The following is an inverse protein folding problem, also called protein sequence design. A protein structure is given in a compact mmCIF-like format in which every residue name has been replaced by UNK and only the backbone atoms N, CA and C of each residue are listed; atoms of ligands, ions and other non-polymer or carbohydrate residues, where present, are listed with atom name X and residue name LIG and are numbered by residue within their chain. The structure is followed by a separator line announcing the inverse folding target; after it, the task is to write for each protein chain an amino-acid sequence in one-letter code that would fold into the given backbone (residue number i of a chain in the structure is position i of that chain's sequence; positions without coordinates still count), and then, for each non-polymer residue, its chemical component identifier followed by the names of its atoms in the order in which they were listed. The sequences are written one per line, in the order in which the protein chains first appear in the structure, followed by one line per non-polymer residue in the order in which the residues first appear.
data_IF_849055342241
#
_entry.id   IF_849055342241
#
_cell.length_a   1.000
_cell.length_b   1.000
_cell.length_c   1.000
_cell.angle_alpha   90.00
_cell.angle_beta   90.00
_cell.angle_gamma   90.00
#
_symmetry.space_group_name_H-M   'P 1'
#
loop_
_entity.id
_entity.type
_entity.pdbx_description
1 polymer ?
#
# COMPACT_ATOMS: atom_id res chain seq x y z
N UNK A 1 28.58 -22.14 -2.11
CA UNK A 1 27.37 -21.53 -1.71
C UNK A 1 27.71 -20.65 -0.54
N UNK A 2 27.63 -21.48 0.47
CA UNK A 2 28.45 -20.60 2.06
C UNK A 2 29.86 -20.04 1.80
N UNK A 3 30.64 -20.30 1.33
CA UNK A 3 31.39 -19.06 1.05
C UNK A 3 31.13 -18.14 0.37
N UNK A 4 30.29 -18.64 -0.42
CA UNK A 4 29.46 -16.76 -1.15
C UNK A 4 28.91 -16.09 -0.08
N UNK A 5 27.77 -16.45 0.40
CA UNK A 5 27.14 -15.84 1.41
C UNK A 5 27.83 -14.71 2.50
N UNK A 6 28.59 -15.76 3.19
CA UNK A 6 29.55 -15.78 4.13
C UNK A 6 30.13 -14.64 4.13
N UNK A 7 30.45 -13.93 2.80
CA UNK A 7 31.18 -12.55 2.25
C UNK A 7 29.89 -11.16 2.04
N UNK A 8 28.57 -11.68 2.42
CA UNK A 8 27.92 -10.39 2.68
C UNK A 8 28.07 -9.82 3.58
N UNK A 9 28.25 -8.31 3.44
CA UNK A 9 28.26 -7.24 4.50
C UNK A 9 26.98 -6.68 4.89
N UNK A 10 26.63 -5.96 3.99
CA UNK A 10 25.38 -4.81 3.69
C UNK A 10 24.28 -5.60 3.88
N UNK A 11 24.23 -7.02 3.48
CA UNK A 11 23.07 -7.93 2.92
C UNK A 11 23.13 -8.93 3.46
N UNK A 12 24.12 -8.87 4.56
CA UNK A 12 24.44 -10.32 5.60
C UNK A 12 23.83 -11.03 6.46
N UNK A 13 22.91 -9.67 7.28
CA UNK A 13 22.00 -9.98 8.12
C UNK A 13 20.34 -10.24 7.56
N UNK A 14 20.92 -11.50 7.10
CA UNK A 14 19.11 -11.67 6.53
C UNK A 14 18.40 -12.80 7.38
N UNK A 15 18.70 -12.47 8.62
CA UNK A 15 17.90 -12.97 9.53
C UNK A 15 18.04 -14.44 9.59
N UNK A 16 17.14 -14.90 10.65
CA UNK A 16 17.79 -16.70 11.09
C UNK A 16 16.96 -17.56 10.37
N UNK A 17 15.75 -17.25 9.51
CA UNK A 17 15.08 -17.86 8.74
C UNK A 17 14.83 -17.65 7.51
N UNK A 18 15.78 -16.86 6.91
CA UNK A 18 15.80 -16.89 5.81
C UNK A 18 16.29 -17.82 4.65
N UNK A 19 15.82 -18.01 3.40
CA UNK A 19 15.70 -18.81 2.63
C UNK A 19 17.70 -18.98 2.39
N UNK A 20 18.05 -18.05 1.74
CA UNK A 20 19.58 -18.28 1.35
C UNK A 20 20.29 -18.68 2.16
N UNK A 21 20.46 -18.30 3.88
CA UNK A 21 21.05 -18.81 5.01
C UNK A 21 20.79 -20.07 4.93
N UNK A 22 19.83 -20.74 5.24
CA UNK A 22 19.05 -22.18 5.27
C UNK A 22 19.89 -22.94 4.14
N UNK A 23 19.83 -22.30 2.89
CA UNK A 23 20.37 -22.93 1.98
C UNK A 23 21.93 -23.34 2.17
N UNK A 24 22.84 -22.17 2.80
CA UNK A 24 23.87 -22.08 2.53
C UNK A 24 24.14 -22.66 3.76
N UNK A 25 23.67 -22.95 5.10
CA UNK A 25 23.74 -23.74 5.89
C UNK A 25 23.78 -25.04 5.58
N UNK A 26 22.72 -25.85 4.58
CA UNK A 26 22.67 -27.13 4.23
C UNK A 26 23.68 -27.59 3.12
N UNK A 27 24.21 -26.55 2.43
CA UNK A 27 25.36 -26.79 1.39
C UNK A 27 26.74 -27.09 2.19
N UNK A 28 26.79 -26.33 3.29
CA UNK A 28 27.90 -26.54 4.10
C UNK A 28 27.64 -27.95 4.26
N UNK A 29 26.76 -28.50 5.29
CA UNK A 29 26.69 -29.62 5.65
C UNK A 29 26.54 -30.64 4.42
N UNK A 30 26.49 -30.63 3.74
CA UNK A 30 26.50 -31.45 2.07
C UNK A 30 28.51 -31.42 1.90
N UNK A 31 28.72 -30.06 1.85
CA UNK A 31 30.38 -30.67 1.88
C UNK A 31 31.41 -31.46 2.79
N UNK A 32 31.13 -30.76 3.80
CA UNK A 32 31.10 -31.34 5.07
C UNK A 32 30.62 -32.75 5.53
N UNK A 33 29.95 -33.47 4.55
CA UNK A 33 29.46 -34.78 4.89
C UNK A 33 29.24 -35.45 6.26
N UNK A 34 28.28 -33.99 6.97
CA UNK A 34 28.37 -33.60 8.74
C UNK A 34 26.55 -34.43 8.71
N UNK A 35 25.99 -34.49 7.66
CA UNK A 35 24.44 -34.76 7.75
C UNK A 35 24.09 -35.79 6.84
N UNK A 36 23.21 -36.83 7.32
CA UNK A 36 22.42 -37.79 6.84
C UNK A 36 21.86 -37.23 5.43
N UNK A 37 22.02 -37.98 4.02
CA UNK A 37 21.16 -37.79 2.97
C UNK A 37 20.23 -37.50 2.77
N UNK A 38 19.57 -38.08 3.64
CA UNK A 38 17.92 -38.08 3.73
C UNK A 38 17.63 -37.01 4.40
N UNK A 39 18.02 -36.13 5.45
CA UNK A 39 17.59 -35.24 6.32
C UNK A 39 18.35 -34.44 5.49
N UNK A 40 19.43 -33.55 4.51
CA UNK A 40 19.69 -33.05 3.50
C UNK A 40 18.57 -32.67 2.44
N UNK A 41 18.32 -33.85 2.16
CA UNK A 41 17.34 -33.74 0.63
C UNK A 41 15.72 -33.18 1.91
N UNK A 42 15.21 -33.51 2.93
CA UNK A 42 13.85 -33.31 3.26
C UNK A 42 14.31 -31.54 3.77
N UNK A 43 16.09 -30.92 3.92
CA UNK A 43 16.12 -29.46 4.35
C UNK A 43 16.18 -29.22 3.32
N UNK A 44 16.90 -29.35 2.04
CA UNK A 44 16.05 -28.73 0.63
C UNK A 44 15.16 -28.52 -0.12
N UNK A 45 14.26 -29.52 0.17
CA UNK A 45 13.04 -29.59 -0.49
C UNK A 45 12.14 -28.62 0.28
N UNK A 46 12.29 -28.24 1.66
CA UNK A 46 11.48 -27.73 2.90
C UNK A 46 11.87 -25.92 2.09
N UNK A 47 13.41 -26.08 1.90
CA UNK A 47 13.54 -24.57 1.63
C UNK A 47 12.82 -24.22 -0.22
N UNK A 48 12.86 -24.97 -0.99
CA UNK A 48 12.32 -24.96 -2.44
C UNK A 48 10.60 -24.90 -2.21
N UNK A 49 10.15 -25.70 -0.86
CA UNK A 49 9.03 -25.33 -0.76
C UNK A 49 8.66 -23.76 -0.51
N UNK A 50 9.41 -23.28 -0.26
CA UNK A 50 9.20 -22.17 0.24
C UNK A 50 9.30 -21.10 -0.87
N UNK A 51 10.54 -21.69 -1.50
CA UNK A 51 10.66 -20.30 -2.98
C UNK A 51 9.11 -20.91 -3.53
N UNK A 52 8.35 -21.84 -3.45
CA UNK A 52 7.26 -22.21 -4.36
C UNK A 52 5.96 -21.19 -3.80
N UNK A 53 6.10 -21.62 -2.16
CA UNK A 53 5.09 -20.69 -1.70
C UNK A 53 5.37 -18.96 -1.94
N UNK A 54 6.13 -18.42 -1.90
CA UNK A 54 6.68 -17.39 -2.32
C UNK A 54 6.26 -16.78 -3.89
N UNK A 55 6.63 -18.13 -4.25
CA UNK A 55 5.99 -17.39 -6.26
C UNK A 55 4.84 -17.69 -6.04
N UNK A 56 4.52 -18.33 -5.73
CA UNK A 56 2.78 -18.70 -5.58
C UNK A 56 1.88 -17.10 -5.13
N UNK A 57 2.50 -16.43 -3.74
CA UNK A 57 2.10 -15.45 -3.32
C UNK A 57 1.95 -14.13 -3.64
N UNK A 58 3.57 -13.97 -4.65
CA UNK A 58 4.09 -12.52 -5.18
C UNK A 58 3.53 -13.26 -6.97
N UNK A 59 3.18 -14.33 -7.42
CA UNK A 59 2.84 -14.44 -9.15
C UNK A 59 4.54 -14.74 -9.62
N UNK A 60 5.50 -15.45 -9.22
CA UNK A 60 6.92 -15.06 -9.93
C UNK A 60 6.52 -16.42 -10.58
N UNK A 61 7.13 -16.44 -11.95
CA UNK A 61 7.32 -17.20 -12.99
C UNK A 61 9.26 -17.30 -14.04
N UNK A 62 8.93 -17.87 -14.48
CA UNK A 62 10.17 -18.20 -14.91
C UNK A 62 11.39 -18.93 -13.97
N UNK A 63 12.89 -18.11 -14.10
CA UNK A 63 13.92 -18.58 -12.99
C UNK A 63 13.44 -18.48 -11.69
N UNK A 64 12.93 -19.04 -10.52
CA UNK A 64 12.22 -18.63 -9.22
C UNK A 64 13.58 -18.63 -8.06
N UNK A 65 14.71 -18.68 -8.73
CA UNK A 65 15.87 -18.39 -7.99
C UNK A 65 16.58 -17.36 -7.88
N UNK A 66 16.24 -16.86 -9.34
CA UNK A 66 16.77 -15.35 -9.52
C UNK A 66 15.51 -14.01 -9.11
N UNK A 67 14.45 -14.44 -9.14
CA UNK A 67 13.17 -14.11 -8.90
C UNK A 67 13.30 -13.58 -7.31
N UNK A 68 13.72 -14.88 -6.63
CA UNK A 68 14.03 -14.56 -4.80
C UNK A 68 14.90 -13.58 -4.52
N UNK A 69 16.32 -13.84 -5.31
CA UNK A 69 17.42 -13.04 -4.87
C UNK A 69 17.18 -11.82 -5.30
N UNK A 70 16.26 -11.31 -6.22
CA UNK A 70 16.23 -10.31 -6.77
C UNK A 70 14.93 -9.77 -5.99
N UNK A 71 14.55 -10.15 -5.26
CA UNK A 71 13.05 -9.98 -4.02
C UNK A 71 13.84 -9.60 -3.11
N UNK A 72 14.88 -10.54 -2.48
CA UNK A 72 15.55 -10.04 -1.15
C UNK A 72 16.44 -9.17 -1.47
N UNK A 73 16.56 -8.50 -2.58
CA UNK A 73 17.60 -7.16 -3.02
C UNK A 73 16.64 -5.72 -2.58
N UNK A 74 15.23 -6.59 -3.48
CA UNK A 74 14.34 -5.45 -3.26
C UNK A 74 13.86 -4.97 -1.87
N UNK A 75 14.05 -5.49 -0.68
CA UNK A 75 13.07 -5.75 0.27
C UNK A 75 14.00 -6.17 1.62
N UNK A 76 15.42 -5.50 1.33
CA UNK A 76 16.30 -5.25 2.03
C UNK A 76 16.47 -4.60 2.38
N UNK A 77 16.18 -3.42 3.88
CA UNK A 77 16.48 -2.58 3.94
C UNK A 77 18.05 -2.23 4.95
N UNK A 78 18.83 -1.54 4.61
CA UNK A 78 20.07 -1.36 5.15
C UNK A 78 20.78 -0.23 4.90
N UNK A 79 21.67 0.46 5.82
CA UNK A 79 22.40 1.35 5.25
C UNK A 79 22.69 1.97 4.40
N UNK A 80 22.95 1.47 2.76
CA UNK A 80 22.81 1.36 1.54
C UNK A 80 21.89 1.87 0.74
N UNK A 81 21.06 1.00 0.74
CA UNK A 81 19.57 0.90 0.22
C UNK A 81 18.97 1.74 0.68
N UNK A 82 18.66 2.33 1.78
CA UNK A 82 17.92 3.40 2.61
C UNK A 82 18.50 5.33 2.14
N UNK A 83 19.83 5.06 2.12
CA UNK A 83 20.69 6.18 1.48
C UNK A 83 20.32 6.23 0.10
N UNK A 84 20.44 4.95 -0.89
CA UNK A 84 20.51 5.24 -2.26
C UNK A 84 18.82 5.14 -2.91
N UNK A 85 17.76 5.07 -1.90
CA UNK A 85 16.72 5.41 -2.06
C UNK A 85 16.37 6.63 -2.15
N UNK A 86 17.51 7.81 -0.90
CA UNK A 86 16.85 9.09 -1.25
C UNK A 86 17.59 10.01 -1.94
N UNK A 87 19.10 9.41 -2.33
CA UNK A 87 19.63 10.13 -3.00
C UNK A 87 20.19 10.27 -4.86
N UNK A 88 20.00 8.37 -4.86
CA UNK A 88 20.80 7.57 -5.80
C UNK A 88 21.96 7.38 -5.55
N UNK A 89 22.83 7.33 -7.01
CA UNK A 89 24.19 7.08 -7.00
C UNK A 89 24.82 8.17 -6.99
N UNK A 90 25.14 8.66 -5.39
CA UNK A 90 25.72 9.60 -5.03
C UNK A 90 27.13 8.69 -4.56
N UNK A 91 28.63 9.34 -4.85
CA UNK A 91 29.80 8.75 -4.40
C UNK A 91 29.63 8.66 -2.89
N UNK A 92 30.27 7.13 -2.51
CA UNK A 92 30.60 7.39 -1.42
C UNK A 92 31.41 6.17 -0.64
N UNK A 93 32.14 5.64 0.52
CA UNK A 93 32.50 4.68 0.68
C UNK A 93 31.69 3.15 0.88
N UNK A 94 30.36 3.70 1.25
CA UNK A 94 29.61 2.74 1.51
C UNK A 94 29.20 2.16 0.14
N UNK A 95 29.11 2.27 -1.11
CA UNK A 95 29.21 2.33 -2.65
C UNK A 95 30.28 1.04 -2.49
N UNK A 96 31.35 0.59 -2.41
CA UNK A 96 32.54 -0.23 -1.87
C UNK A 96 31.87 -1.60 -1.68
N UNK A 97 31.16 -1.54 -0.70
CA UNK A 97 31.10 -2.47 0.02
C UNK A 97 29.32 -2.72 -0.80
N UNK A 98 28.61 -1.78 -1.30
CA UNK A 98 28.06 -2.40 -2.14
C UNK A 98 28.06 -3.54 -3.32
N UNK A 99 29.02 -3.05 -3.95
CA UNK A 99 29.39 -3.37 -4.56
C UNK A 99 30.39 -4.95 -4.45
N UNK A 100 30.72 -4.99 -3.16
CA UNK A 100 31.32 -6.23 -3.09
C UNK A 100 30.23 -7.42 -2.97
N UNK A 101 29.36 -7.30 -2.32
CA UNK A 101 27.68 -7.32 -1.94
C UNK A 101 27.20 -8.00 -3.49
N UNK A 102 27.06 -7.07 -4.20
CA UNK A 102 26.40 -7.18 -5.65
C UNK A 102 27.19 -8.12 -6.52
N UNK A 103 28.32 -8.18 -6.20
CA UNK A 103 30.24 -9.78 -7.14
C UNK A 103 29.04 -10.84 -5.93
N UNK A 104 28.46 -10.91 -5.02
CA UNK A 104 28.22 -11.94 -4.31
C UNK A 104 27.10 -12.61 -5.81
N UNK A 105 25.84 -11.37 -5.20
CA UNK A 105 25.14 -11.23 -5.86
C UNK A 105 24.52 -12.16 -7.34
N UNK A 106 25.71 -11.01 -8.05
CA UNK A 106 26.19 -11.79 -9.59
C UNK A 106 26.15 -13.51 -9.12
N UNK A 107 27.25 -13.78 -8.73
CA UNK A 107 27.61 -14.98 -8.74
C UNK A 107 26.31 -15.89 -8.23
N UNK A 108 25.75 -15.75 -7.06
CA UNK A 108 24.37 -16.30 -6.87
C UNK A 108 23.60 -16.26 -7.76
N UNK A 109 22.90 -15.56 -8.69
CA UNK A 109 22.46 -15.82 -9.79
C UNK A 109 23.05 -16.84 -10.94
N UNK A 110 24.24 -16.67 -11.08
CA UNK A 110 24.86 -17.50 -11.92
C UNK A 110 25.29 -18.95 -11.07
N UNK A 111 24.62 -19.13 -10.37
CA UNK A 111 25.03 -20.17 -9.35
C UNK A 111 24.37 -21.73 -9.51
N UNK A 112 25.68 -22.47 -9.81
CA UNK A 112 25.62 -24.08 -10.25
C UNK A 112 25.21 -24.98 -9.40
N UNK A 113 23.87 -25.66 -9.55
CA UNK A 113 23.02 -26.42 -8.91
C UNK A 113 23.43 -28.10 -9.01
N UNK A 114 24.37 -28.34 -10.42
CA UNK A 114 24.56 -29.33 -10.72
C UNK A 114 24.99 -30.81 -9.68
N UNK A 115 26.18 -30.11 -9.50
CA UNK A 115 26.84 -31.03 -8.76
C UNK A 115 26.09 -31.49 -7.49
N UNK A 116 25.11 -30.80 -6.30
CA UNK A 116 24.69 -31.08 -5.49
C UNK A 116 23.05 -32.13 -6.07
N UNK A 117 22.20 -31.66 -6.58
CA UNK A 117 21.37 -32.33 -7.73
C UNK A 117 21.96 -33.88 -8.04
N UNK A 118 23.24 -33.89 -8.97
CA UNK A 118 23.78 -35.02 -8.89
C UNK A 118 24.19 -35.78 -8.07
N UNK A 119 24.91 -35.77 -7.19
CA UNK A 119 25.11 -36.76 -6.10
C UNK A 119 24.02 -36.80 -4.85
N UNK A 120 23.01 -35.99 -4.79
CA UNK A 120 21.48 -36.07 -4.30
C UNK A 120 20.48 -36.91 -4.60
N UNK A 121 20.89 -37.02 -6.19
CA UNK A 121 19.44 -37.45 -7.11
C UNK A 121 18.39 -36.87 -7.37
N UNK A 122 18.41 -35.26 -6.94
CA UNK A 122 17.17 -34.69 -6.66
C UNK A 122 17.34 -33.65 -8.41
N UNK A 123 16.47 -32.71 -8.66
CA UNK A 123 16.32 -31.86 -9.78
C UNK A 123 15.47 -30.72 -9.41
N UNK A 124 15.58 -30.86 -8.68
CA UNK A 124 14.34 -28.82 -7.90
C UNK A 124 15.05 -27.98 -7.94
N UNK A 125 15.73 -27.80 -7.79
CA UNK A 125 16.46 -25.92 -8.36
C UNK A 125 16.55 -26.31 -9.54
N UNK A 126 17.24 -26.98 -10.25
CA UNK A 126 17.03 -27.22 -12.01
C UNK A 126 15.37 -26.99 -12.65
N UNK A 127 14.57 -27.60 -11.90
CA UNK A 127 13.21 -27.30 -12.20
C UNK A 127 12.56 -25.59 -11.99
N UNK A 128 13.26 -25.54 -11.07
CA UNK A 128 12.99 -23.85 -10.18
C UNK A 128 13.14 -22.96 -10.94
N UNK A 129 14.49 -22.85 -11.93
CA UNK A 129 15.06 -22.25 -12.68
C UNK A 129 14.37 -22.29 -14.05
N UNK A 130 13.62 -23.08 -14.12
CA UNK A 130 12.86 -23.16 -15.45
C UNK A 130 10.73 -23.22 -15.18
N UNK A 131 10.75 -22.92 -14.05
CA UNK A 131 9.48 -22.64 -13.46
C UNK A 131 8.46 -21.96 -14.20
N UNK A 132 7.29 -22.54 -14.64
CA UNK A 132 6.05 -21.89 -15.36
C UNK A 132 5.12 -22.00 -14.53
N UNK A 133 4.18 -21.18 -13.90
CA UNK A 133 3.00 -21.01 -12.73
C UNK A 133 1.54 -20.93 -13.48
N UNK A 134 1.06 -21.82 -12.76
CA UNK A 134 0.25 -22.43 -12.95
C UNK A 134 -1.15 -20.68 -12.95
N UNK A 135 -1.46 -19.95 -14.14
CA UNK A 135 -2.37 -18.75 -14.14
C UNK A 135 -3.64 -19.50 -13.64
N UNK A 136 -4.05 -18.94 -12.69
CA UNK A 136 -5.90 -19.25 -12.28
C UNK A 136 -6.20 -17.41 -12.33
N UNK A 137 -7.40 -17.62 -12.90
CA UNK A 137 -8.06 -16.28 -13.22
C UNK A 137 -8.54 -15.61 -12.04
N UNK A 138 -8.94 -16.67 -10.70
CA UNK A 138 -9.66 -16.01 -9.59
C UNK A 138 -8.18 -15.75 -8.50
N UNK A 139 -6.62 -15.99 -8.94
CA UNK A 139 -6.07 -15.71 -7.90
C UNK A 139 -5.48 -14.31 -7.75
N UNK A 140 -5.41 -13.58 -6.58
CA UNK A 140 -5.09 -12.12 -6.34
C UNK A 140 -4.03 -12.12 -6.11
N UNK A 141 -2.85 -11.71 -6.46
CA UNK A 141 -1.67 -11.63 -6.21
C UNK A 141 -1.28 -10.08 -6.66
N UNK A 142 -0.33 -9.52 -5.79
CA UNK A 142 0.44 -7.94 -6.19
C UNK A 142 0.45 -8.08 -7.66
N UNK A 143 0.38 -7.73 -8.59
CA UNK A 143 0.85 -8.25 -10.08
C UNK A 143 1.87 -6.71 -10.00
N UNK A 144 1.93 -6.00 -9.63
CA UNK A 144 2.83 -4.70 -9.52
C UNK A 144 4.26 -4.90 -8.95
N UNK A 145 3.88 -5.60 -7.94
CA UNK A 145 5.29 -6.36 -7.30
C UNK A 145 6.02 -6.97 -8.33
N UNK A 146 5.12 -8.44 -8.62
CA UNK A 146 5.38 -9.50 -9.97
C UNK A 146 6.52 -8.78 -10.80
N UNK A 147 5.51 -8.19 -11.03
CA UNK A 147 6.35 -6.88 -12.45
C UNK A 147 7.60 -6.90 -12.51
N UNK A 148 7.93 -6.10 -11.37
CA UNK A 148 8.73 -5.26 -11.16
C UNK A 148 10.01 -6.41 -10.41
N UNK A 149 9.79 -7.05 -9.90
CA UNK A 149 10.71 -8.58 -9.55
C UNK A 149 11.47 -8.47 -10.93
N UNK A 150 10.23 -9.37 -11.76
CA UNK A 150 10.69 -10.02 -12.82
C UNK A 150 11.48 -9.11 -14.03
N UNK A 151 11.12 -8.37 -13.95
CA UNK A 151 11.66 -6.54 -14.60
C UNK A 151 12.95 -6.70 -14.37
N UNK A 152 13.52 -6.17 -12.86
CA UNK A 152 14.60 -6.39 -12.31
C UNK A 152 15.50 -7.60 -12.76
N UNK A 153 14.69 -8.73 -12.34
CA UNK A 153 15.07 -9.93 -11.94
C UNK A 153 16.08 -10.39 -13.67
N UNK A 154 15.33 -10.03 -14.69
CA UNK A 154 15.62 -10.35 -16.18
C UNK A 154 17.04 -9.48 -16.57
N UNK A 155 16.69 -7.87 -16.22
CA UNK A 155 17.94 -7.55 -16.54
C UNK A 155 19.13 -7.51 -15.11
N UNK A 156 19.40 -8.12 -14.22
CA UNK A 156 20.31 -8.41 -13.41
C UNK A 156 20.55 -9.79 -14.11
N UNK A 157 20.13 -10.23 -14.00
CA UNK A 157 20.84 -12.13 -14.90
C UNK A 157 21.04 -11.54 -15.81
N UNK A 158 21.37 -10.70 -17.09
CA UNK A 158 21.99 -10.16 -18.27
C UNK A 158 23.11 -9.19 -17.54
N UNK A 159 23.52 -8.91 -16.72
CA UNK A 159 24.30 -8.26 -16.04
C UNK A 159 25.43 -8.54 -16.52
N UNK A 160 27.12 -8.03 -16.95
CA UNK A 160 28.28 -8.78 -17.72
C UNK A 160 29.17 -7.93 -16.20
N UNK A 161 28.68 -7.30 -15.69
CA UNK A 161 29.95 -6.65 -14.74
C UNK A 161 29.16 -6.54 -13.20
N UNK A 162 29.65 -6.36 -12.62
CA UNK A 162 29.06 -5.58 -10.95
C UNK A 162 28.88 -4.31 -11.50
N UNK A 163 29.75 -3.38 -12.01
CA UNK A 163 29.11 -1.97 -12.46
C UNK A 163 27.70 -2.07 -12.92
N UNK A 164 27.69 -2.57 -13.71
CA UNK A 164 26.25 -2.39 -14.22
C UNK A 164 25.24 -3.36 -13.36
N UNK A 165 25.20 -4.40 -12.77
CA UNK A 165 24.45 -5.07 -11.53
C UNK A 165 24.47 -4.07 -10.46
N UNK A 166 25.60 -2.69 -10.21
CA UNK A 166 25.16 -1.97 -9.50
C UNK A 166 24.39 -0.99 -9.51
N UNK A 167 24.86 -0.19 -10.94
CA UNK A 167 23.59 0.97 -11.63
C UNK A 167 21.67 0.16 -11.45
N UNK A 168 21.96 -0.87 -12.33
CA UNK A 168 20.52 -1.41 -12.14
C UNK A 168 19.92 -1.59 -10.67
N UNK A 169 20.59 -1.89 -9.91
CA UNK A 169 19.99 -2.03 -8.56
C UNK A 169 20.09 -0.58 -7.83
N UNK A 170 20.70 0.26 -8.11
CA UNK A 170 20.54 1.55 -7.51
C UNK A 170 19.46 2.50 -8.35
N UNK A 171 19.19 2.30 -9.50
CA UNK A 171 18.24 3.13 -10.04
C UNK A 171 17.05 2.52 -9.98
N UNK A 172 16.92 1.13 -9.27
CA UNK A 172 15.59 0.43 -8.71
C UNK A 172 15.43 1.11 -7.49
N UNK A 173 16.19 1.18 -6.85
CA UNK A 173 16.26 2.23 -5.11
C UNK A 173 15.79 3.31 -5.09
N UNK A 174 16.50 4.40 -6.41
CA UNK A 174 16.15 5.16 -6.55
C UNK A 174 14.41 5.69 -7.05
N UNK A 175 14.11 4.83 -8.46
CA UNK A 175 12.73 4.58 -8.99
C UNK A 175 11.53 4.60 -8.11
N UNK A 176 12.08 3.22 -7.50
CA UNK A 176 10.55 2.37 -6.62
C UNK A 176 10.86 2.58 -5.27
N UNK A 177 11.59 2.79 -4.44
CA UNK A 177 12.40 2.21 -3.41
C UNK A 177 12.78 1.01 -2.89
N UNK A 178 12.96 1.01 -1.60
CA UNK A 178 13.55 -0.51 -1.09
C UNK A 178 12.72 -0.49 -0.24
N UNK A 179 12.62 -2.04 0.41
CA UNK A 179 11.70 -2.62 1.56
C UNK A 179 9.89 -2.80 1.12
N UNK A 180 8.97 -3.06 1.94
CA UNK A 180 7.95 -3.78 1.73
C UNK A 180 7.14 -2.23 1.07
N UNK A 181 7.87 -0.84 1.68
CA UNK A 181 7.11 0.33 1.25
C UNK A 181 7.65 0.72 -0.49
N UNK A 182 8.42 0.20 -0.45
CA UNK A 182 8.54 0.49 -2.40
C UNK A 182 8.01 -0.25 -3.08
N UNK A 183 7.66 -1.33 -2.61
CA UNK A 183 7.02 -2.40 -3.50
C UNK A 183 5.12 -2.10 -3.13
N UNK A 184 4.72 -1.61 -2.58
CA UNK A 184 3.78 -1.68 -2.32
C UNK A 184 2.70 -0.06 -2.10
N UNK A 185 1.41 -0.50 -2.77
CA UNK A 185 0.84 1.10 -2.86
C UNK A 185 0.31 1.57 -1.14
N UNK A 186 0.22 0.38 -0.69
CA UNK A 186 -1.23 1.33 0.76
C UNK A 186 -0.53 -0.42 1.56
N UNK A 187 -0.76 0.43 2.87
CA UNK A 187 -0.51 -0.47 3.89
C UNK A 187 -1.58 -0.32 5.50
N UNK A 188 -1.74 -1.40 5.96
CA UNK A 188 -2.73 -1.57 7.14
C UNK A 188 -1.71 -0.90 8.34
N UNK A 189 -1.66 -0.37 9.62
CA UNK A 189 -1.24 -0.52 11.20
C UNK A 189 -1.31 -1.97 11.72
N UNK A 190 -0.64 -2.94 12.10
CA UNK A 190 -0.39 -3.66 12.94
C UNK A 190 0.53 -3.47 14.41
N UNK A 191 -0.56 -3.24 15.41
CA UNK A 191 0.01 -3.45 16.82
C UNK A 191 0.62 -4.63 17.71
N UNK A 192 1.32 -4.74 17.80
CA UNK A 192 2.20 -5.87 18.40
C UNK A 192 2.34 -5.78 19.69
N UNK A 193 3.05 -6.97 20.38
CA UNK A 193 4.18 -7.04 21.73
C UNK A 193 5.25 -6.44 21.32
N UNK A 194 6.13 -6.33 19.51
CA UNK A 194 7.04 -5.69 19.52
C UNK A 194 7.00 -4.10 19.07
N UNK A 195 6.01 -3.71 18.93
CA UNK A 195 5.67 -2.30 18.55
C UNK A 195 4.58 -2.36 17.35
N UNK A 196 4.46 -1.49 16.67
CA UNK A 196 3.98 -1.01 15.39
C UNK A 196 4.28 -1.43 14.16
N UNK A 197 3.89 -2.12 13.19
CA UNK A 197 4.45 -2.44 11.88
C UNK A 197 3.33 -1.94 10.76
N UNK A 198 3.95 -1.75 9.71
CA UNK A 198 3.09 -1.51 8.71
C UNK A 198 2.44 -3.01 7.86
N UNK A 199 1.82 -3.58 7.39
CA UNK A 199 1.08 -4.59 6.51
C UNK A 199 1.08 -4.27 4.97
N UNK A 200 1.60 -4.81 4.22
CA UNK A 200 1.14 -4.49 2.97
C UNK A 200 -0.95 -4.52 2.41
N UNK A 201 -1.61 -4.01 1.71
CA UNK A 201 -2.62 -4.29 1.27
C UNK A 201 -2.29 -4.40 -0.19
N UNK A 202 -2.25 -5.66 -0.71
CA UNK A 202 -2.82 -6.61 -1.95
C UNK A 202 -3.72 -6.61 -2.65
N UNK A 203 -4.74 -5.81 -2.34
CA UNK A 203 -6.02 -5.68 -3.29
C UNK A 203 -6.58 -3.89 -2.95
N UNK A 204 -5.71 -3.21 -3.33
CA UNK A 204 -6.11 -2.00 -3.28
C UNK A 204 -7.64 -1.84 -4.25
N UNK A 205 -8.36 -0.76 -3.71
CA UNK A 205 -9.11 -0.46 -4.76
C UNK A 205 -8.85 0.24 -6.44
N UNK A 206 -9.29 -0.34 -6.94
CA UNK A 206 -8.60 0.17 -8.58
C UNK A 206 -9.85 0.98 -9.17
N UNK A 207 -10.85 2.10 -8.15
CA UNK A 207 -10.96 3.24 -8.58
C UNK A 207 -10.10 4.50 -9.09
N UNK A 208 -10.43 5.23 -9.85
CA UNK A 208 -9.78 6.36 -10.63
C UNK A 208 -10.74 7.60 -10.09
N UNK A 209 -10.08 8.60 -10.17
CA UNK A 209 -10.97 10.02 -9.74
C UNK A 209 -11.85 10.36 -10.96
N UNK A 210 -11.67 9.91 -12.15
CA UNK A 210 -12.25 9.85 -13.41
C UNK A 210 -13.49 9.05 -13.24
N UNK A 211 -13.16 7.58 -12.47
CA UNK A 211 -14.67 7.06 -12.48
C UNK A 211 -15.69 7.08 -11.30
N UNK A 212 -15.32 8.38 -10.84
CA UNK A 212 -16.54 9.06 -9.62
C UNK A 212 -17.10 10.03 -10.61
N UNK A 213 -18.52 9.43 -10.96
CA UNK A 213 -19.28 10.48 -11.91
C UNK A 213 -19.31 12.02 -10.74
N UNK A 214 -19.15 13.02 -11.43
CA UNK A 214 -19.88 14.44 -10.84
C UNK A 214 -18.58 14.92 -10.05
N UNK A 215 -18.93 15.95 -9.24
CA UNK A 215 -17.67 16.47 -7.71
C UNK A 215 -16.52 17.21 -8.35
N UNK A 216 -16.45 17.19 -9.47
CA UNK A 216 -15.33 17.73 -10.23
C UNK A 216 -14.72 19.41 -9.78
N UNK A 217 -15.12 19.99 -9.00
CA UNK A 217 -14.60 21.14 -8.01
C UNK A 217 -14.28 19.89 -6.48
N UNK A 218 -14.24 19.26 -6.45
CA UNK A 218 -14.18 18.64 -4.80
C UNK A 218 -12.80 17.70 -5.59
N UNK A 219 -13.12 17.10 -6.61
CA UNK A 219 -11.64 16.18 -7.55
C UNK A 219 -10.59 17.21 -7.41
N UNK A 220 -10.71 18.59 -8.05
CA UNK A 220 -9.84 19.45 -8.37
C UNK A 220 -9.18 19.89 -6.93
N UNK A 221 -9.43 20.07 -6.29
CA UNK A 221 -9.24 20.96 -4.72
C UNK A 221 -8.20 19.52 -4.45
N UNK A 222 -8.60 18.51 -4.20
CA UNK A 222 -8.20 17.03 -3.57
C UNK A 222 -6.90 17.07 -4.40
N UNK A 223 -6.91 17.34 -5.39
CA UNK A 223 -5.32 16.83 -6.45
C UNK A 223 -4.27 18.29 -6.19
N UNK A 224 -5.46 19.04 -6.34
CA UNK A 224 -3.85 20.50 -6.02
C UNK A 224 -3.44 20.30 -4.76
N UNK A 225 -4.67 19.56 -3.70
CA UNK A 225 -3.60 19.46 -2.32
C UNK A 225 -2.70 18.52 -2.52
N UNK A 226 -2.74 17.21 -3.62
CA UNK A 226 -2.05 15.98 -2.98
C UNK A 226 -0.64 16.38 -4.46
N UNK A 227 -0.89 17.14 -5.16
CA UNK A 227 0.16 17.67 -6.09
C UNK A 227 1.03 18.49 -5.75
N UNK A 228 0.28 19.25 -4.53
CA UNK A 228 1.35 20.09 -4.34
C UNK A 228 2.30 19.22 -3.17
N UNK A 229 1.60 18.52 -2.55
CA UNK A 229 2.00 17.97 -2.14
C UNK A 229 3.35 17.02 -2.61
N UNK A 230 3.02 16.33 -2.94
CA UNK A 230 3.96 15.53 -4.46
C UNK A 230 5.03 16.00 -4.60
N UNK A 231 4.84 17.61 -4.97
CA UNK A 231 5.79 18.54 -5.54
C UNK A 231 6.37 18.81 -4.20
N UNK A 232 6.86 18.54 -3.01
CA UNK A 232 7.13 19.18 -1.71
C UNK A 232 7.01 20.55 -1.18
N UNK A 233 5.97 21.13 -2.12
CA UNK A 233 5.40 22.43 -1.71
C UNK A 233 4.42 21.98 -0.58
N UNK A 234 4.20 23.16 0.46
CA UNK A 234 3.37 23.33 1.34
C UNK A 234 1.81 22.67 0.71
N UNK A 235 1.53 21.71 1.84
CA UNK A 235 -0.08 21.25 1.57
C UNK A 235 -0.59 21.14 3.42
N UNK A 236 -2.18 20.64 2.67
CA UNK A 236 -2.75 20.89 4.29
C UNK A 236 -3.29 19.79 4.04
N UNK A 237 -3.90 18.92 5.45
CA UNK A 237 -4.20 17.86 6.13
C UNK A 237 -6.05 18.18 5.46
N UNK A 238 -6.80 17.38 4.90
CA UNK A 238 -7.89 17.23 3.99
C UNK A 238 -8.92 16.89 5.11
N UNK A 239 -9.89 17.01 5.23
CA UNK A 239 -11.34 16.57 5.55
C UNK A 239 -12.65 16.47 4.54
N UNK A 240 -12.89 15.53 4.26
CA UNK A 240 -14.04 15.56 3.21
C UNK A 240 -15.33 15.39 4.02
N UNK A 241 -16.53 16.09 4.04
CA UNK A 241 -17.29 15.87 4.74
C UNK A 241 -18.86 16.23 3.95
N UNK A 242 -19.65 15.75 4.68
CA UNK A 242 -21.05 15.97 4.11
C UNK A 242 -21.73 14.08 3.97
N UNK A 243 -22.67 14.13 3.15
CA UNK A 243 -23.52 13.40 3.06
C UNK A 243 -22.98 11.54 2.52
N UNK A 244 -23.22 10.65 3.50
CA UNK A 244 -23.00 9.48 3.16
C UNK A 244 -23.39 8.82 1.55
N UNK A 245 -22.30 8.14 1.02
CA UNK A 245 -22.66 7.54 -0.39
C UNK A 245 -22.43 8.18 -1.55
N UNK A 246 -21.27 9.85 -0.84
CA UNK A 246 -20.91 10.50 -2.18
C UNK A 246 -19.57 10.21 -3.06
N UNK A 247 -19.13 9.41 -2.10
CA UNK A 247 -17.74 8.76 -3.30
C UNK A 247 -16.70 9.98 -2.00
N UNK A 248 -16.31 10.02 -1.01
CA UNK A 248 -15.38 10.56 -0.23
C UNK A 248 -13.98 9.70 0.03
N UNK A 249 -14.54 8.70 0.52
CA UNK A 249 -13.67 7.47 0.66
C UNK A 249 -13.14 7.30 -0.32
N UNK A 250 -13.83 6.96 -1.83
CA UNK A 250 -13.02 6.34 -2.74
C UNK A 250 -12.37 8.02 -3.39
N UNK A 251 -12.98 9.07 -3.23
CA UNK A 251 -11.96 10.05 -4.11
C UNK A 251 -10.48 9.62 -3.39
N UNK A 252 -10.35 9.31 -2.23
CA UNK A 252 -9.00 9.38 -1.49
C UNK A 252 -8.39 8.28 -1.80
N UNK A 253 -9.45 7.01 -1.93
CA UNK A 253 -8.33 5.91 -2.66
C UNK A 253 -8.06 5.73 -3.84
N UNK A 254 -8.87 6.68 -4.77
CA UNK A 254 -8.40 7.00 -6.10
C UNK A 254 -6.66 7.51 -5.86
N UNK A 255 -7.02 8.87 -5.11
CA UNK A 255 -5.61 9.27 -5.57
C UNK A 255 -4.19 8.28 -5.38
N UNK A 256 -4.22 6.89 -4.39
CA UNK A 256 -3.03 5.93 -4.47
C UNK A 256 -2.78 5.48 -5.95
N UNK A 257 -3.37 5.57 -6.62
CA UNK A 257 -4.01 4.53 -8.04
C UNK A 257 -3.20 5.67 -8.90
N UNK A 258 -3.49 6.86 -9.17
CA UNK A 258 -3.27 7.85 -9.45
C UNK A 258 -1.93 8.19 -9.74
N UNK A 259 -1.34 8.61 -8.18
CA UNK A 259 0.15 9.48 -8.35
C UNK A 259 0.59 8.32 -7.56
N UNK A 260 0.61 6.67 -7.22
CA UNK A 260 1.54 5.67 -6.75
C UNK A 260 2.95 5.83 -7.53
N UNK A 261 3.36 6.03 -8.56
CA UNK A 261 4.19 6.04 -9.59
C UNK A 261 4.91 7.05 -9.18
N UNK A 262 4.35 8.42 -8.98
CA UNK A 262 5.11 9.46 -7.90
C UNK A 262 5.67 9.62 -6.72
N UNK A 263 5.17 8.61 -6.20
CA UNK A 263 6.11 8.19 -4.86
C UNK A 263 5.12 8.19 -3.36
N UNK A 264 3.47 8.35 -4.20
CA UNK A 264 2.85 8.22 -3.10
C UNK A 264 2.63 6.89 -3.12
N UNK A 265 2.26 6.81 -1.27
CA UNK A 265 2.10 5.80 -0.33
C UNK A 265 1.00 6.46 0.69
N UNK A 266 -0.03 4.96 1.02
CA UNK A 266 -1.02 5.20 2.06
C UNK A 266 -1.13 4.78 2.98
N UNK A 267 -1.30 4.99 4.34
CA UNK A 267 -1.44 4.13 5.49
C UNK A 267 -3.20 4.21 5.51
N UNK A 268 -3.65 3.17 5.87
CA UNK A 268 -5.08 2.72 6.65
C UNK A 268 -5.08 2.93 8.34
N UNK A 269 -5.44 3.77 8.97
CA UNK A 269 -5.53 3.49 10.21
C UNK A 269 -6.87 3.85 10.81
N UNK A 270 -7.13 2.80 11.68
CA UNK A 270 -8.79 3.24 12.03
C UNK A 270 -8.50 3.86 13.76
N UNK A 271 -9.89 4.30 13.87
CA UNK A 271 -9.91 4.83 15.27
C UNK A 271 -9.28 4.14 16.52
N UNK A 272 -9.72 3.04 16.76
CA UNK A 272 -8.66 2.66 18.04
C UNK A 272 -7.71 2.74 18.08
N UNK A 273 -6.82 2.56 16.82
CA UNK A 273 -5.14 2.63 17.02
C UNK A 273 -4.68 4.34 16.80
N UNK A 274 -5.48 5.19 17.02
CA UNK A 274 -4.96 6.58 17.04
C UNK A 274 -3.76 6.64 18.24
N UNK A 275 -3.48 5.75 19.13
CA UNK A 275 -2.45 5.53 20.66
C UNK A 275 -0.84 5.13 19.14
N UNK A 276 -1.43 4.73 18.72
CA UNK A 276 -0.14 4.43 17.25
C UNK A 276 0.45 5.08 16.46
N UNK A 277 -0.58 6.17 16.44
CA UNK A 277 0.09 6.93 15.20
C UNK A 277 1.28 8.08 15.33
N UNK A 278 1.58 8.26 16.34
CA UNK A 278 3.18 8.49 16.45
C UNK A 278 4.47 7.71 15.91
N UNK A 279 3.99 6.48 16.71
CA UNK A 279 4.60 5.22 15.83
C UNK A 279 4.72 5.47 14.56
N UNK A 280 3.36 5.49 14.06
CA UNK A 280 3.37 5.15 12.60
C UNK A 280 4.16 6.14 11.82
N UNK A 281 4.05 7.23 12.17
CA UNK A 281 5.06 8.39 11.58
C UNK A 281 6.48 8.44 12.25
N UNK A 282 7.05 8.04 12.99
CA UNK A 282 8.01 7.41 13.37
C UNK A 282 8.94 6.40 12.38
N UNK A 283 8.18 5.33 12.14
CA UNK A 283 8.73 4.24 10.70
C UNK A 283 8.37 5.03 9.56
N UNK A 284 7.84 6.34 9.32
CA UNK A 284 7.89 6.99 7.56
C UNK A 284 8.43 7.88 7.81
N UNK A 285 8.64 8.73 8.30
CA UNK A 285 9.15 10.17 8.36
C UNK A 285 10.63 10.38 8.11
N UNK A 286 11.49 9.95 7.76
CA UNK A 286 12.65 9.40 7.07
C UNK A 286 12.50 8.94 5.48
N UNK A 287 11.33 8.08 5.13
CA UNK A 287 11.27 7.49 3.74
C UNK A 287 11.22 8.35 2.80
N UNK A 288 11.65 8.42 1.26
CA UNK A 288 11.60 9.20 0.08
C UNK A 288 10.43 9.16 -0.04
N UNK A 289 9.53 8.70 0.50
CA UNK A 289 7.73 8.65 0.03
C UNK A 289 6.89 9.83 1.06
N UNK A 290 6.11 10.35 -0.09
CA UNK A 290 5.03 10.83 0.19
C UNK A 290 3.64 10.29 1.18
N UNK A 291 3.15 10.18 2.02
CA UNK A 291 2.62 9.52 3.11
C UNK A 291 0.79 10.16 3.22
N UNK A 292 -0.07 9.51 2.78
CA UNK A 292 -1.70 9.84 3.11
C UNK A 292 -1.57 8.89 4.14
N UNK A 293 -1.66 9.73 5.65
CA UNK A 293 -2.97 8.13 6.21
C UNK A 293 -4.11 8.66 6.49
N UNK A 294 -4.94 7.80 5.75
CA UNK A 294 -5.76 7.63 5.64
C UNK A 294 -6.99 7.18 6.54
N UNK A 295 -8.15 8.32 7.12
CA UNK A 295 -8.47 7.33 8.49
C UNK A 295 -10.42 8.00 7.72
N UNK A 296 -11.04 6.55 7.76
CA UNK A 296 -12.15 6.46 7.25
C UNK A 296 -13.23 6.36 8.57
N UNK A 297 -14.22 7.10 7.57
CA UNK A 297 -15.53 7.74 8.58
C UNK A 297 -14.79 7.99 10.20
N UNK A 298 -14.51 9.33 9.90
CA UNK A 298 -14.24 9.69 10.76
C UNK A 298 -14.72 11.08 11.49
N UNK A 299 -15.51 10.37 12.77
CA UNK A 299 -16.17 10.75 14.17
C UNK A 299 -15.93 10.82 15.10
N UNK A 300 -16.01 11.18 16.02
CA UNK A 300 -15.84 11.12 17.91
C UNK A 300 -17.71 11.42 18.36
N UNK A 301 -17.87 10.58 19.50
CA UNK A 301 -18.91 10.75 20.51
C UNK A 301 -17.97 11.29 21.12
N UNK A 302 -18.91 11.96 22.50
CA UNK A 302 -18.75 13.12 23.12
C UNK A 302 -17.73 12.63 24.10
N UNK A 303 -17.75 11.31 24.61
CA UNK A 303 -17.00 10.94 25.66
C UNK A 303 -15.69 9.98 24.92
N UNK A 304 -15.53 9.81 24.05
CA UNK A 304 -13.89 9.05 23.17
C UNK A 304 -13.09 10.26 23.56
N UNK A 305 -12.06 9.52 23.81
CA UNK A 305 -10.59 10.24 24.17
C UNK A 305 -9.46 10.23 23.12
N UNK A 306 -9.83 9.00 21.85
CA UNK A 306 -8.92 8.88 20.73
C UNK A 306 -8.54 10.28 20.43
N UNK A 307 -9.79 11.08 20.28
CA UNK A 307 -9.63 12.63 18.87
C UNK A 307 -8.94 13.57 20.30
N UNK A 308 -8.01 13.30 21.30
CA UNK A 308 -7.21 13.81 21.97
C UNK A 308 -5.71 13.56 21.12
N UNK A 309 -5.17 11.81 20.74
CA UNK A 309 -4.25 11.56 20.33
C UNK A 309 -4.82 12.49 18.64
N UNK A 310 -5.50 12.18 18.03
CA UNK A 310 -4.99 12.56 16.36
C UNK A 310 -4.59 14.20 16.84
N UNK A 311 -5.44 14.94 17.76
CA UNK A 311 -5.42 16.23 17.47
C UNK A 311 -4.06 17.00 18.45
N UNK A 312 -3.04 15.74 19.07
CA UNK A 312 -1.25 15.69 19.61
C UNK A 312 -0.54 15.62 18.37
N UNK A 313 -1.24 14.80 17.38
CA UNK A 313 -0.17 14.73 16.13
C UNK A 313 -0.40 15.68 15.30
N UNK A 314 -2.03 16.30 15.05
CA UNK A 314 -2.05 17.54 14.36
C UNK A 314 -1.24 18.91 14.54
N UNK A 315 -1.39 19.05 15.52
CA UNK A 315 -0.78 20.30 16.33
C UNK A 315 0.35 19.72 16.14
N UNK A 316 1.03 18.97 16.35
CA UNK A 316 2.85 18.54 16.29
C UNK A 316 2.92 19.24 18.15
N UNK A 317 3.96 18.23 18.68
CA UNK A 317 4.73 18.81 20.13
C UNK A 317 6.12 19.52 19.80
N UNK A 318 6.77 19.20 20.33
CA UNK A 318 8.49 19.69 20.18
C UNK A 318 8.93 18.94 19.14
N UNK A 319 8.62 17.90 18.67
CA UNK A 319 8.63 17.05 17.78
C UNK A 319 8.23 18.08 15.82
N UNK A 320 8.60 18.82 15.54
CA UNK A 320 7.88 18.85 14.13
C UNK A 320 7.21 18.09 12.97
N UNK A 321 5.96 18.47 12.78
CA UNK A 321 4.97 17.13 11.67
C UNK A 321 6.52 17.15 10.78
N UNK A 322 6.62 16.06 10.58
CA UNK A 322 7.21 15.32 9.16
C UNK A 322 6.30 15.80 7.63
N UNK A 323 7.41 16.76 6.66
CA UNK A 323 6.62 17.19 5.43
C UNK A 323 6.12 16.26 4.12
N UNK A 324 6.43 15.11 4.98
CA UNK A 324 5.99 13.48 3.95
C UNK A 324 4.63 12.83 4.43
N UNK A 325 4.03 13.81 5.13
CA UNK A 325 2.97 13.02 5.50
C UNK A 325 1.83 14.20 5.85
N UNK A 326 0.58 13.89 5.22
CA UNK A 326 -0.32 14.66 5.24
C UNK A 326 -1.77 13.71 6.19
N UNK A 327 -2.27 13.86 6.46
CA UNK A 327 -3.67 13.30 7.07
C UNK A 327 -5.24 14.00 6.17
N UNK A 328 -5.42 12.40 5.70
CA UNK A 328 -6.77 12.68 4.75
C UNK A 328 -8.11 11.54 5.38
N UNK A 329 -9.12 12.32 5.68
CA UNK A 329 -10.15 12.24 6.44
C UNK A 329 -11.66 12.23 5.99
N UNK A 330 -12.22 11.20 5.43
CA UNK A 330 -13.47 11.43 5.08
C UNK A 330 -14.48 11.25 6.44
N UNK A 331 -15.52 12.12 6.53
CA UNK A 331 -15.95 11.99 7.45
C UNK A 331 -18.14 12.54 7.13
N UNK A 332 -18.47 11.66 7.80
CA UNK A 332 -20.26 11.77 7.49
C UNK A 332 -20.95 13.09 8.05
N UNK A 333 -19.89 13.69 9.08
CA UNK A 333 -20.06 14.99 9.51
C UNK A 333 -19.54 16.10 9.38
N UNK A 334 -19.76 17.19 9.42
CA UNK A 334 -19.28 18.46 9.31
C UNK A 334 -18.02 18.81 10.94
N UNK A 335 -18.73 18.55 11.46
CA UNK A 335 -18.42 18.77 12.59
C UNK A 335 -17.50 17.18 13.21
N UNK A 336 -16.94 16.80 13.39
CA UNK A 336 -16.39 15.93 13.92
C UNK A 336 -16.75 14.97 15.00
N UNK A 337 -16.50 15.48 16.63
CA UNK A 337 -17.02 15.56 17.62
C UNK A 337 -18.98 15.57 17.72
N UNK A 338 -19.36 15.19 18.01
CA UNK A 338 -21.08 15.26 18.22
C UNK A 338 -21.39 16.37 19.50
N UNK A 339 -22.30 17.42 18.77
CA UNK A 339 -22.91 18.52 19.82
C UNK A 339 -24.24 17.75 20.28
N UNK A 340 -24.32 17.73 21.82
CA UNK A 340 -25.67 17.38 22.12
C UNK A 340 -26.59 18.45 22.08
N UNK A 341 -27.73 18.22 23.02
CA UNK A 341 -28.66 19.30 22.67
C UNK A 341 -28.38 19.95 23.76
N UNK A 342 -27.38 19.58 25.27
CA UNK A 342 -27.81 20.63 26.17
C UNK A 342 -25.94 21.21 25.91
N UNK A 343 -25.15 21.48 24.69
CA UNK A 343 -24.54 22.03 23.83
C UNK A 343 -24.80 23.33 23.35
N UNK A 344 -26.06 23.01 22.81
CA UNK A 344 -27.12 24.03 22.39
C UNK A 344 -27.69 24.75 22.81
N UNK A 345 -28.42 23.99 24.08
CA UNK A 345 -28.98 25.40 25.16
C UNK A 345 -28.16 25.72 25.88
N UNK A 346 -26.88 25.66 26.09
CA UNK A 346 -25.78 26.34 26.89
C UNK A 346 -25.36 27.27 25.80
N UNK A 347 -25.15 27.37 24.83
CA UNK A 347 -25.64 28.90 23.80
C UNK A 347 -26.14 29.67 24.04
N UNK A 348 -27.01 29.77 24.65
CA UNK A 348 -28.45 30.54 24.81
C UNK A 348 -28.20 30.88 26.44
N UNK A 349 -27.56 30.58 26.99
CA UNK A 349 -27.17 30.96 28.97
C UNK A 349 -25.62 31.37 28.95
N UNK A 350 -25.45 32.79 28.53
CA UNK A 350 -24.07 32.92 29.21
C UNK A 350 -23.33 33.35 30.02
N UNK A 351 -23.44 31.75 31.34
CA UNK A 351 -22.97 32.10 32.49
C UNK A 351 -22.10 31.03 32.86
N UNK A 352 -21.33 29.93 31.89
CA UNK A 352 -20.74 28.75 32.19
C UNK A 352 -19.24 28.87 31.55
N UNK A 353 -18.04 29.51 32.20
CA UNK A 353 -16.72 29.46 31.16
C UNK A 353 -16.48 28.13 31.00
N UNK A 354 -16.69 26.81 32.19
CA UNK A 354 -16.45 25.74 31.94
C UNK A 354 -16.52 24.99 30.70
N UNK A 355 -17.52 25.23 29.94
CA UNK A 355 -18.99 24.85 28.72
C UNK A 355 -18.02 24.85 27.56
N UNK A 356 -17.76 26.50 27.80
CA UNK A 356 -17.35 27.21 26.43
C UNK A 356 -16.31 25.99 25.53
N UNK A 357 -15.01 26.30 26.71
CA UNK A 357 -13.65 25.72 26.71
C UNK A 357 -13.90 23.97 26.25
N UNK A 358 -14.90 23.29 26.67
CA UNK A 358 -15.18 22.01 25.56
C UNK A 358 -15.82 22.02 24.21
N UNK A 359 -16.45 23.04 23.76
CA UNK A 359 -17.17 23.09 22.72
C UNK A 359 -16.05 23.97 21.84
N UNK A 360 -15.04 25.04 21.98
CA UNK A 360 -14.14 25.18 21.82
C UNK A 360 -13.15 24.31 21.09
N UNK A 361 -12.96 23.08 21.68
CA UNK A 361 -12.13 22.14 21.53
C UNK A 361 -12.85 21.25 20.97
N UNK A 362 -14.02 21.00 21.01
CA UNK A 362 -14.36 20.18 20.02
C UNK A 362 -14.72 20.83 18.67
N UNK A 363 -14.76 22.15 18.30
CA UNK A 363 -14.87 22.47 16.96
C UNK A 363 -13.70 23.05 16.72
N UNK A 364 -12.39 23.31 17.53
CA UNK A 364 -11.00 23.27 17.14
C UNK A 364 -10.14 22.40 16.08
N UNK A 365 -11.09 20.81 16.26
CA UNK A 365 -10.11 19.80 15.84
C UNK A 365 -10.87 19.70 14.19
N UNK A 366 -11.86 20.25 13.88
CA UNK A 366 -12.25 20.07 12.12
C UNK A 366 -11.65 21.74 11.72
N UNK A 367 -10.99 22.48 12.29
CA UNK A 367 -10.54 23.74 12.13
C UNK A 367 -8.86 23.42 11.71
N UNK A 368 -8.32 22.33 12.05
CA UNK A 368 -6.88 21.92 12.15
C UNK A 368 -6.86 20.91 10.34
N UNK A 369 -8.02 21.04 10.16
CA UNK A 369 -7.79 20.75 8.40
C UNK A 369 -7.59 21.76 7.84
N UNK A 370 -6.73 22.15 7.11
CA UNK A 370 -6.32 23.48 6.10
C UNK A 370 -7.18 23.19 5.10
N UNK A 371 -7.55 22.27 4.50
CA UNK A 371 -8.66 21.63 2.95
C UNK A 371 -9.35 20.90 3.82
N UNK A 372 -10.77 21.80 3.59
CA UNK A 372 -11.76 21.45 3.86
C UNK A 372 -12.96 21.11 2.42
N UNK A 373 -13.16 19.73 2.37
CA UNK A 373 -14.35 19.94 0.75
C UNK A 373 -15.36 19.02 1.20
N UNK A 374 -16.47 20.13 1.05
CA UNK A 374 -18.22 19.08 1.21
C UNK A 374 -18.21 18.55 0.09
N UNK A 375 -19.15 17.24 -0.03
CA UNK A 375 -19.77 16.35 -1.20
C UNK A 375 -21.28 16.63 -0.09
N UNK A 376 -22.18 16.94 -1.12
CA UNK A 376 -23.41 17.32 -0.92
C UNK A 376 -24.05 16.27 -2.03
N UNK A 377 -25.39 15.75 -1.26
CA UNK A 377 -26.28 15.11 -2.08
C UNK A 377 -26.41 15.34 -3.44
N UNK A 378 -26.06 14.33 -4.63
CA UNK A 378 -26.19 14.78 -6.01
C UNK A 378 -27.10 15.11 -6.34
N UNK A 379 -28.04 16.12 -7.09
CA UNK A 379 -29.10 16.33 -7.22
C UNK A 379 -29.63 16.02 -8.30
N UNK A 380 -31.05 15.33 -8.30
CA UNK A 380 -31.92 14.10 -9.27
C UNK A 380 -31.13 14.63 -10.93
N UNK A 381 -31.02 15.33 -11.32
CA UNK A 381 -29.69 15.84 -12.87
C UNK A 381 -28.52 14.94 -12.79
N UNK A 382 -27.83 15.36 -11.48
CA UNK A 382 -26.25 14.36 -10.83
C UNK A 382 -26.66 13.32 -11.08
N UNK A 383 -27.96 13.00 -10.44
CA UNK A 383 -27.71 11.43 -10.22
C UNK A 383 -28.44 10.70 -11.53
N UNK A 384 -28.93 11.20 -12.19
CA UNK A 384 -29.20 10.49 -13.65
C UNK A 384 -27.89 10.27 -14.25
N UNK A 385 -27.31 11.19 -14.26
CA UNK A 385 -25.90 11.25 -14.99
C UNK A 385 -24.90 10.51 -15.17
N UNK A 386 -24.80 9.86 -13.30
CA UNK A 386 -24.29 8.86 -12.43
C UNK A 386 -24.87 7.77 -13.13
N UNK A 387 -26.11 7.65 -13.06
CA UNK A 387 -27.01 6.45 -13.41
C UNK A 387 -26.51 5.66 -14.74
N UNK A 388 -26.89 6.82 -15.91
CA UNK A 388 -26.11 6.65 -17.10
C UNK A 388 -24.98 6.21 -17.65
N UNK A 389 -24.12 6.75 -16.82
CA UNK A 389 -22.44 6.94 -16.70
C UNK A 389 -22.12 5.46 -16.09
N UNK A 390 -22.61 4.90 -15.46
CA UNK A 390 -22.10 3.55 -14.69
C UNK A 390 -22.77 2.55 -15.59
N UNK A 391 -24.05 2.75 -15.85
CA UNK A 391 -25.04 1.67 -17.08
C UNK A 391 -23.87 1.62 -17.97
N UNK A 392 -23.50 2.23 -19.01
CA UNK A 392 -22.19 2.89 -19.86
C UNK A 392 -21.31 2.00 -19.89
N UNK A 393 -20.66 1.88 -18.54
CA UNK A 393 -19.47 1.59 -18.49
C UNK A 393 -19.54 -0.39 -17.91
N UNK A 394 -20.87 -0.48 -17.76
CA UNK A 394 -21.26 -1.96 -17.36
C UNK A 394 -21.68 -2.53 -18.08
N UNK A 395 -21.92 -1.91 -19.30
CA UNK A 395 -22.70 -2.32 -20.51
C UNK A 395 -24.16 -2.87 -20.40
N UNK A 396 -24.27 -2.26 -19.35
CA UNK A 396 -26.17 -2.94 -19.19
C UNK A 396 -26.96 -1.82 -20.41
N UNK A 397 -27.49 -3.04 -21.29
CA UNK A 397 -28.03 -3.09 -22.36
C UNK A 397 -30.04 -2.37 -22.47
N UNK A 398 -30.09 -1.31 -21.33
CA UNK A 398 -31.67 -0.94 -21.26
C UNK A 398 -31.74 0.40 -22.15
N UNK A 399 -33.00 0.81 -22.71
CA UNK A 399 -33.77 2.18 -22.90
C UNK A 399 -33.05 3.10 -21.87
N UNK A 400 -32.64 4.66 -22.47
CA UNK A 400 -32.30 5.55 -21.35
C UNK A 400 -33.18 5.43 -20.44
N UNK A 401 -35.02 5.73 -20.99
CA UNK A 401 -35.75 6.27 -19.94
C UNK A 401 -36.55 5.42 -19.14
N UNK A 402 -36.30 3.93 -19.46
CA UNK A 402 -36.48 2.94 -19.05
C UNK A 402 -35.68 2.42 -17.49
N UNK A 403 -34.51 3.13 -18.15
CA UNK A 403 -33.21 2.85 -17.35
C UNK A 403 -33.16 4.18 -15.76
N UNK A 404 -33.48 5.42 -16.25
CA UNK A 404 -33.98 6.11 -15.17
C UNK A 404 -35.25 5.98 -14.56
N UNK A 405 -35.91 5.23 -15.12
CA UNK A 405 -37.46 4.90 -14.19
C UNK A 405 -37.09 4.18 -13.15
N UNK A 406 -36.54 3.06 -13.73
CA UNK A 406 -36.11 1.45 -13.15
C UNK A 406 -35.45 2.37 -11.52
N UNK A 407 -34.19 3.57 -12.11
CA UNK A 407 -33.26 4.01 -11.30
C UNK A 407 -34.05 4.96 -10.16
N UNK A 408 -35.00 5.25 -10.45
CA UNK A 408 -35.99 6.72 -9.58
C UNK A 408 -36.81 5.48 -8.88
N UNK A 409 -37.50 4.35 -9.08
CA UNK A 409 -37.95 3.43 -8.45
C UNK A 409 -37.33 2.62 -7.04
N UNK A 410 -35.79 2.24 -7.87
CA UNK A 410 -35.00 1.72 -7.05
C UNK A 410 -34.74 2.76 -5.70
N UNK A 411 -33.95 3.99 -6.15
CA UNK A 411 -33.54 4.86 -4.80
C UNK A 411 -34.92 5.30 -3.90
N UNK A 412 -36.19 5.23 -4.13
CA UNK A 412 -37.22 5.62 -3.28
C UNK A 412 -37.39 4.33 -2.16
N UNK A 413 -36.93 2.88 -2.57
CA UNK A 413 -36.84 1.68 -1.71
C UNK A 413 -35.73 1.52 -1.09
N UNK A 414 -34.48 2.14 -1.43
CA UNK A 414 -32.89 2.28 -0.83
C UNK A 414 -32.02 3.19 -0.47
N UNK A 415 -32.76 3.86 -0.10
CA UNK A 415 -32.25 5.19 1.25
C UNK A 415 -32.03 6.52 0.61
N UNK A 416 -32.63 6.86 -0.74
CA UNK A 416 -32.24 8.23 -1.28
C UNK A 416 -30.93 8.11 -2.68
N UNK A 417 -31.02 9.57 -2.94
CA UNK A 417 -30.20 9.74 -4.07
C UNK A 417 -28.73 9.76 -3.28
N UNK A 418 -27.81 8.93 -4.25
CA UNK A 418 -26.52 8.42 -3.63
C UNK A 418 -25.56 7.87 -5.46
N UNK A 419 -24.48 8.37 -4.95
CA UNK A 419 -23.49 7.58 -5.84
C UNK A 419 -23.72 6.22 -5.55
N UNK A 420 -23.65 5.61 -4.19
CA UNK A 420 -23.92 4.37 -3.59
C UNK A 420 -25.15 3.30 -4.14
N UNK A 421 -26.14 4.49 -4.37
CA UNK A 421 -27.18 3.69 -4.75
C UNK A 421 -27.45 3.75 -6.46
N UNK A 422 -27.37 4.34 -6.92
CA UNK A 422 -26.62 4.47 -8.22
C UNK A 422 -25.36 3.08 -8.84
N UNK A 423 -25.02 2.89 -7.84
CA UNK A 423 -23.58 1.88 -8.23
C UNK A 423 -24.91 0.61 -8.17
N UNK A 424 -24.78 0.50 -6.93
CA UNK A 424 -25.55 -0.60 -6.11
C UNK A 424 -27.06 -1.25 -7.34
N UNK A 425 -28.02 -0.39 -7.96
CA UNK A 425 -28.83 -0.65 -8.95
C UNK A 425 -27.97 -0.99 -10.14
N UNK A 426 -27.31 -0.61 -10.49
CA UNK A 426 -26.21 -1.23 -11.92
C UNK A 426 -25.73 -2.13 -12.14
N UNK A 427 -25.16 -2.59 -10.72
CA UNK A 427 -24.52 -4.05 -10.09
C UNK A 427 -25.98 -4.91 -9.92
N UNK A 428 -26.88 -4.61 -9.44
CA UNK A 428 -28.15 -5.46 -9.58
C UNK A 428 -28.80 -5.80 -10.99
N UNK A 429 -28.91 -5.05 -11.80
CA UNK A 429 -29.08 -4.79 -13.38
C UNK A 429 -27.84 -5.98 -14.12
N UNK A 430 -26.80 -5.54 -13.90
CA UNK A 430 -25.92 -6.18 -14.59
C UNK A 430 -26.18 -7.85 -14.20
N UNK A 431 -26.62 -8.05 -12.91
CA UNK A 431 -26.39 -9.04 -12.35
C UNK A 431 -27.38 -10.64 -13.19
N UNK A 432 -28.77 -9.59 -12.82
CA UNK A 432 -29.66 -9.90 -13.44
C UNK A 432 -30.09 -10.66 -15.35
N UNK A 433 -28.96 -9.21 -15.75
CA UNK A 433 -28.54 -9.71 -17.43
C UNK A 433 -27.88 -10.40 -17.78
N UNK A 434 -27.28 -10.67 -17.21
CA UNK A 434 -26.05 -12.49 -17.12
C UNK A 434 -26.33 -13.08 -17.13
N UNK A 435 -27.84 -13.65 -16.28
CA UNK A 435 -28.52 -14.88 -16.20
C UNK A 435 -29.66 -15.51 -17.14
N UNK A 436 -29.63 -14.04 -17.97
CA UNK A 436 -31.23 -14.33 -18.79
C UNK A 436 -30.01 -14.92 -20.17
N UNK A 437 -28.73 -14.95 -20.39
CA UNK A 437 -28.16 -15.52 -21.47
C UNK A 437 -27.13 -16.37 -21.21
N UNK A 438 -27.25 -17.54 -20.02
CA UNK A 438 -27.18 -18.81 -19.61
C UNK A 438 -27.71 -20.04 -19.88
#
# INVERSE_FOLDING_TARGET
MDQLVSRLLLYGDLGEDSILRRLAELFQEWQGHSTPRQTLVRGLYHQVKRLLDLATDYGFDGNLWQNYLTFLLMTNENSFSLITERVGQLEGTVNHFAKSDFGVFRALFHYDFGPIEADLGIDCFTTLCHYTAIYKHERRYNKAVSEKVRALSHALAAAQDDETFFHLVTDHYRRYGVGMIGLNKAFRVKSGPEGVSLLPIYNTDKVMLADLVGYESQKQQLRENTEAFLAGRTANNALLYGDAGTGKSSSVKALINEYYDQGLRMIEIYKHQFQDLSAVIALVKNRNYRFIVFIDDLSFEENEVEYKFLKAVIEGGVETKPDNILLYAPSNRRNLIRETWKDRADMEHENDVHHSDTLEEKLSLSARFGVRINYSIPNRTQFQEIVLTLAKRQGVALPEETLLQEATRWEMRHGGVSGRTAQQFINYLAGTQTAEQG
#
